data_IF_125825002781
#
_entry.id   IF_125825002781
#
_cell.length_a   1.000
_cell.length_b   1.000
_cell.length_c   1.000
_cell.angle_alpha   90.00
_cell.angle_beta   90.00
_cell.angle_gamma   90.00
#
_symmetry.space_group_name_H-M   'P 1'
#
loop_
_entity.id
_entity.type
_entity.pdbx_description
1 polymer ?
#
# COMPACT_ATOMS: atom_id res chain seq x y z
N UNK A 1 19.38 -3.23 20.98
CA UNK A 1 18.71 -4.28 21.93
C UNK A 1 17.00 -4.10 21.00
N UNK A 2 16.94 -6.00 21.12
CA UNK A 2 15.88 -6.52 20.28
C UNK A 2 14.44 -6.15 21.68
N UNK A 3 13.71 -5.62 20.87
CA UNK A 3 12.45 -6.21 21.75
C UNK A 3 11.70 -7.22 21.92
N UNK A 4 11.47 -7.60 23.53
CA UNK A 4 11.37 -8.82 24.42
C UNK A 4 9.77 -9.36 23.33
N UNK A 5 9.02 -8.56 22.75
CA UNK A 5 7.85 -8.82 22.41
C UNK A 5 8.36 -9.38 20.85
N UNK A 6 9.50 -9.63 20.61
CA UNK A 6 9.59 -9.66 18.94
C UNK A 6 10.46 -11.44 18.99
N UNK A 7 9.64 -11.87 19.27
CA UNK A 7 10.01 -13.66 19.02
C UNK A 7 10.63 -14.21 18.08
N UNK A 8 10.66 -13.09 16.77
CA UNK A 8 11.26 -13.87 15.78
C UNK A 8 12.67 -13.07 15.69
N UNK A 9 13.53 -13.34 15.94
CA UNK A 9 14.66 -12.80 16.36
C UNK A 9 15.65 -11.42 15.07
N UNK A 10 16.20 -10.93 15.68
CA UNK A 10 16.87 -10.38 14.52
C UNK A 10 17.35 -11.25 13.64
N UNK A 11 17.24 -11.00 11.94
CA UNK A 11 17.60 -11.46 11.38
C UNK A 11 19.48 -11.58 11.41
N UNK A 12 19.95 -12.54 11.28
CA UNK A 12 21.84 -12.26 11.13
C UNK A 12 22.05 -11.82 10.04
N UNK A 13 23.24 -11.25 10.43
CA UNK A 13 24.33 -10.69 8.99
C UNK A 13 24.43 -11.70 7.26
N UNK A 14 23.93 -12.76 8.09
CA UNK A 14 23.99 -13.49 6.24
C UNK A 14 22.16 -14.21 5.83
N UNK A 15 21.78 -13.93 6.76
CA UNK A 15 20.49 -13.78 6.45
C UNK A 15 19.61 -13.31 5.73
N UNK A 16 19.24 -13.11 4.33
CA UNK A 16 18.59 -12.02 3.41
C UNK A 16 17.42 -12.40 3.91
N UNK A 17 16.35 -11.17 3.63
CA UNK A 17 15.35 -11.05 3.63
C UNK A 17 14.66 -12.11 2.46
N UNK A 18 13.70 -12.49 2.49
CA UNK A 18 13.49 -13.16 1.23
C UNK A 18 12.09 -11.65 0.79
N UNK A 19 13.42 -11.44 -0.21
CA UNK A 19 12.49 -10.60 -1.30
C UNK A 19 12.08 -11.57 -2.26
N UNK A 20 10.27 -11.41 -2.11
CA UNK A 20 9.78 -12.36 -2.90
C UNK A 20 9.94 -12.09 -4.12
N UNK A 21 10.40 -12.62 -5.58
CA UNK A 21 11.02 -11.93 -6.69
C UNK A 21 9.62 -11.98 -7.55
N UNK A 22 9.05 -11.20 -6.77
CA UNK A 22 7.95 -9.98 -7.02
C UNK A 22 8.20 -9.32 -8.37
N UNK A 23 8.61 -10.04 -9.92
CA UNK A 23 8.78 -9.53 -10.94
C UNK A 23 7.54 -8.25 -11.56
N UNK A 24 7.87 -7.46 -11.66
CA UNK A 24 6.48 -6.76 -12.25
C UNK A 24 5.46 -7.07 -12.90
N UNK A 25 4.36 -6.74 -12.76
CA UNK A 25 2.92 -7.26 -13.12
C UNK A 25 3.99 -7.21 -14.67
N UNK A 26 3.30 -8.26 -15.34
CA UNK A 26 3.44 -8.23 -17.09
C UNK A 26 2.61 -7.11 -17.32
N UNK A 27 2.84 -6.14 -17.81
CA UNK A 27 2.09 -5.05 -18.97
C UNK A 27 0.89 -5.43 -19.67
N UNK A 28 0.08 -5.70 -19.14
CA UNK A 28 -1.16 -6.14 -20.40
C UNK A 28 -0.65 -5.22 -21.66
N UNK A 29 -0.56 -6.47 -22.86
CA UNK A 29 -0.25 -6.29 -23.86
C UNK A 29 -1.25 -5.96 -24.61
N UNK A 30 -1.82 -5.10 -24.66
CA UNK A 30 -3.08 -4.33 -25.44
C UNK A 30 -2.95 -2.90 -24.84
N UNK A 31 -3.45 -1.54 -25.94
CA UNK A 31 -3.56 -0.40 -25.68
C UNK A 31 -5.13 -0.16 -25.12
N UNK A 32 -5.50 -0.02 -24.04
CA UNK A 32 -6.60 0.58 -22.96
C UNK A 32 -7.05 -0.21 -21.95
N UNK A 33 -7.32 0.48 -20.65
CA UNK A 33 -6.96 0.12 -19.16
C UNK A 33 -8.13 -0.93 -19.04
N UNK A 34 -7.86 -1.94 -17.63
CA UNK A 34 -8.63 -2.86 -17.76
C UNK A 34 -9.00 -2.38 -15.65
N UNK A 35 -10.19 -2.64 -15.89
CA UNK A 35 -11.73 -3.23 -16.45
C UNK A 35 -12.71 -2.08 -15.97
N UNK A 36 -13.67 -2.63 -16.71
CA UNK A 36 -15.70 -1.54 -16.58
C UNK A 36 -15.86 -2.17 -15.49
N UNK A 37 -16.30 -0.69 -14.20
CA UNK A 37 -16.62 -0.58 -13.25
C UNK A 37 -18.05 0.58 -13.84
N UNK A 38 -19.31 -0.10 -13.82
CA UNK A 38 -20.57 0.73 -13.67
C UNK A 38 -20.41 2.25 -13.61
N UNK A 39 -20.69 2.70 -14.67
CA UNK A 39 -21.21 4.40 -14.50
C UNK A 39 -22.12 5.22 -13.34
N UNK A 40 -22.36 4.63 -12.37
CA UNK A 40 -22.67 5.61 -11.30
C UNK A 40 -22.18 7.08 -11.14
N UNK A 41 -22.75 8.18 -10.44
CA UNK A 41 -21.87 9.34 -10.42
C UNK A 41 -20.88 9.02 -9.23
N UNK A 42 -19.98 8.12 -9.70
CA UNK A 42 -18.85 8.17 -8.90
C UNK A 42 -17.72 9.21 -8.85
N UNK A 43 -17.49 9.89 -7.54
CA UNK A 43 -16.21 10.97 -7.49
C UNK A 43 -14.98 10.59 -8.21
N UNK A 44 -14.61 11.08 -9.11
CA UNK A 44 -13.31 10.35 -9.82
C UNK A 44 -12.34 9.74 -8.32
N UNK A 45 -11.18 8.65 -8.29
CA UNK A 45 -11.03 8.04 -7.42
C UNK A 45 -9.64 8.55 -6.75
N UNK A 46 -9.36 9.80 -7.41
CA UNK A 46 -8.74 10.34 -6.84
C UNK A 46 -8.78 11.34 -5.69
N UNK A 47 -10.17 11.88 -5.83
CA UNK A 47 -11.06 12.43 -4.89
C UNK A 47 -11.37 11.38 -3.62
N UNK A 48 -11.84 10.27 -3.66
CA UNK A 48 -12.16 9.49 -2.74
C UNK A 48 -10.72 9.21 -2.01
N UNK A 49 -9.57 8.94 -2.41
CA UNK A 49 -8.64 8.64 -2.02
C UNK A 49 -7.92 9.86 -0.97
N UNK A 50 -8.05 11.45 -1.70
CA UNK A 50 -8.15 12.12 -0.53
C UNK A 50 -8.79 12.46 0.63
N UNK A 51 -10.60 12.17 0.10
CA UNK A 51 -11.08 11.91 1.51
C UNK A 51 -10.83 10.51 2.44
N UNK A 52 -10.61 9.56 2.31
CA UNK A 52 -9.87 8.66 3.12
C UNK A 52 -8.66 8.39 3.87
N UNK A 53 -7.52 9.62 2.78
CA UNK A 53 -6.70 9.50 3.40
C UNK A 53 -5.97 10.81 4.37
N UNK A 54 -6.91 12.18 4.50
CA UNK A 54 -7.05 12.98 4.69
C UNK A 54 -8.12 13.61 5.17
N UNK A 55 -8.28 14.67 6.40
CA UNK A 55 -9.02 14.69 6.88
C UNK A 55 -9.67 16.27 6.46
N UNK A 56 -10.67 16.72 6.94
CA UNK A 56 -11.32 17.96 6.47
C UNK A 56 -10.35 19.03 6.22
N UNK A 57 -9.58 19.19 6.78
CA UNK A 57 -8.85 20.33 6.38
C UNK A 57 -7.58 20.20 5.53
N UNK A 58 -7.39 18.75 5.13
CA UNK A 58 -6.39 18.21 4.32
C UNK A 58 -5.32 18.47 4.61
N UNK A 59 -4.84 17.89 5.86
CA UNK A 59 -3.76 17.31 7.01
C UNK A 59 -4.23 15.76 6.94
N UNK A 60 -3.21 15.37 6.26
CA UNK A 60 -2.96 13.75 5.77
C UNK A 60 -3.49 13.12 7.45
N UNK A 61 -4.31 12.44 7.52
CA UNK A 61 -4.84 11.45 8.39
C UNK A 61 -4.07 11.30 9.23
N UNK A 62 -4.01 11.45 10.93
CA UNK A 62 -3.43 10.81 12.06
C UNK A 62 -3.21 9.42 11.87
N UNK A 63 -2.25 8.62 11.25
CA UNK A 63 -2.31 7.56 11.67
C UNK A 63 -1.66 7.31 13.03
N UNK A 64 -2.15 6.74 13.91
CA UNK A 64 -1.22 6.83 15.53
C UNK A 64 -0.45 5.24 15.12
N UNK A 65 0.51 5.61 14.45
CA UNK A 65 1.84 4.46 14.20
C UNK A 65 1.10 3.36 15.05
N UNK A 66 1.04 1.83 14.43
CA UNK A 66 1.13 0.99 15.45
C UNK A 66 2.45 0.76 15.73
N UNK A 67 3.05 0.73 17.43
CA UNK A 67 3.76 0.65 18.10
C UNK A 67 3.68 -1.03 19.01
#
# INVERSE_FOLDING_TARGET
>A
MSDPKNTQGTPGPDEEADTASGGAPEKPSAPGGAPEKPAGPEKPTDDLLDEETTDENGAPLDNPSGG
#
